data_IF_076685865112
#
_entry.id   IF_076685865112
#
_cell.length_a   1.000
_cell.length_b   1.000
_cell.length_c   1.000
_cell.angle_alpha   90.00
_cell.angle_beta   90.00
_cell.angle_gamma   90.00
#
_symmetry.space_group_name_H-M   'P 1'
#
loop_
_entity.id
_entity.type
_entity.pdbx_description
1 polymer ?
#
# COMPACT_ATOMS: atom_id res chain seq x y z
N UNK A 1 19.42 25.05 19.37
CA UNK A 1 20.22 24.42 18.18
C UNK A 1 20.49 23.26 18.18
N UNK A 2 20.23 22.01 17.33
CA UNK A 2 19.62 22.17 15.84
C UNK A 2 18.10 21.48 15.13
N UNK A 3 17.76 22.24 14.40
CA UNK A 3 16.61 21.65 13.31
C UNK A 3 15.35 23.30 13.83
N UNK A 4 16.37 24.29 13.99
CA UNK A 4 15.06 25.25 13.66
C UNK A 4 15.43 25.40 12.17
N UNK A 5 14.71 25.14 11.30
CA UNK A 5 14.82 25.99 9.35
C UNK A 5 14.61 25.31 7.79
N UNK A 6 14.35 23.50 7.95
CA UNK A 6 14.12 23.42 7.19
C UNK A 6 12.70 23.10 6.67
N UNK A 7 12.32 23.54 5.79
CA UNK A 7 10.82 23.84 5.08
C UNK A 7 10.82 22.21 4.56
N UNK A 8 9.64 21.12 5.80
CA UNK A 8 9.91 19.65 4.48
C UNK A 8 9.44 19.95 3.25
N UNK A 9 10.20 20.01 2.20
CA UNK A 9 9.64 19.83 0.52
C UNK A 9 8.52 18.96 0.67
N UNK A 10 7.56 19.61 0.25
CA UNK A 10 6.62 18.67 -0.18
C UNK A 10 6.91 17.10 -1.06
N UNK A 11 6.06 15.74 -0.85
CA UNK A 11 6.67 15.07 -1.04
C UNK A 11 6.76 14.71 -2.86
N UNK A 12 5.93 15.69 -3.71
CA UNK A 12 6.47 16.41 -5.23
C UNK A 12 7.68 16.87 -5.17
N UNK A 13 8.29 17.24 -4.38
CA UNK A 13 9.96 18.06 -4.40
C UNK A 13 10.74 16.86 -4.07
N UNK A 14 10.36 15.92 -3.40
CA UNK A 14 11.54 14.55 -2.99
C UNK A 14 11.16 13.94 -3.98
N UNK A 15 10.46 13.54 -4.88
CA UNK A 15 10.61 12.65 -5.64
C UNK A 15 11.08 13.42 -6.82
N UNK A 16 10.87 14.66 -7.17
CA UNK A 16 11.27 15.70 -8.12
C UNK A 16 13.09 15.65 -7.69
N UNK A 17 13.45 15.69 -6.66
CA UNK A 17 15.10 15.22 -5.98
C UNK A 17 15.44 14.26 -6.13
N UNK A 18 14.59 12.88 -6.39
CA UNK A 18 15.14 11.57 -6.51
C UNK A 18 14.98 11.21 -7.59
N UNK A 19 14.19 11.81 -9.18
CA UNK A 19 14.14 12.03 -10.11
C UNK A 19 15.03 12.09 -11.07
N UNK A 20 15.81 13.59 -10.19
CA UNK A 20 17.12 14.81 -10.94
C UNK A 20 18.25 13.68 -10.37
N UNK A 21 18.55 13.26 -9.36
CA UNK A 21 19.88 12.41 -8.94
C UNK A 21 19.85 10.94 -9.98
N UNK A 22 18.73 10.81 -10.13
CA UNK A 22 18.20 9.16 -10.93
C UNK A 22 18.89 9.68 -12.32
N UNK A 23 18.43 10.90 -12.80
CA UNK A 23 18.92 11.14 -14.09
C UNK A 23 20.72 11.43 -14.54
N UNK A 24 20.81 12.31 -13.06
CA UNK A 24 22.61 11.95 -13.12
C UNK A 24 22.78 10.75 -13.50
N UNK A 25 23.18 9.64 -12.80
CA UNK A 25 22.96 8.33 -12.57
C UNK A 25 22.64 7.63 -14.21
N UNK A 26 21.75 7.98 -14.95
CA UNK A 26 21.13 7.23 -16.19
C UNK A 26 22.08 8.44 -16.94
N UNK A 27 22.19 9.22 -17.11
CA UNK A 27 23.90 9.71 -17.75
C UNK A 27 24.59 9.42 -18.00
N UNK A 28 25.22 8.85 -16.71
CA UNK A 28 26.52 8.33 -16.02
C UNK A 28 26.46 6.96 -17.09
N UNK A 29 25.55 6.10 -16.62
CA UNK A 29 25.29 4.73 -16.96
C UNK A 29 25.07 4.04 -18.74
N UNK A 30 24.47 5.07 -19.52
CA UNK A 30 24.48 5.13 -20.64
C UNK A 30 23.31 3.41 -21.40
N UNK A 31 21.95 3.29 -20.10
CA UNK A 31 21.48 2.51 -20.68
C UNK A 31 20.07 2.53 -21.17
N UNK A 32 19.67 2.16 -22.66
CA UNK A 32 18.83 2.74 -23.38
C UNK A 32 17.45 1.70 -23.49
N UNK A 33 16.95 1.05 -22.08
CA UNK A 33 15.78 0.68 -21.46
C UNK A 33 14.58 1.15 -21.71
N UNK A 34 13.29 1.30 -22.05
CA UNK A 34 12.34 1.94 -22.01
C UNK A 34 12.14 1.53 -20.51
N UNK A 35 12.42 2.82 -19.56
CA UNK A 35 11.87 3.01 -18.28
C UNK A 35 10.34 2.77 -18.04
N UNK A 36 10.26 1.69 -17.52
CA UNK A 36 8.95 1.65 -16.62
C UNK A 36 8.89 2.27 -15.12
N UNK A 37 8.88 3.66 -15.01
CA UNK A 37 8.51 4.17 -13.95
C UNK A 37 8.09 3.41 -12.46
N UNK A 38 8.82 4.15 -11.69
CA UNK A 38 8.50 3.28 -10.52
C UNK A 38 7.34 3.53 -9.97
N UNK A 39 6.53 2.03 -9.13
CA UNK A 39 5.31 1.86 -9.26
C UNK A 39 5.14 2.50 -7.74
N UNK A 40 3.83 2.99 -7.93
CA UNK A 40 3.44 4.00 -6.33
C UNK A 40 4.22 3.08 -4.84
N UNK A 41 3.99 1.97 -5.15
CA UNK A 41 4.13 1.34 -3.81
C UNK A 41 5.82 0.72 -3.42
N UNK A 42 6.90 1.37 -4.61
CA UNK A 42 8.11 0.50 -4.69
C UNK A 42 8.61 1.31 -3.52
N UNK A 43 8.63 2.74 -2.75
CA UNK A 43 9.05 2.87 -2.08
C UNK A 43 8.72 2.81 -0.12
N UNK A 44 7.90 1.70 -0.65
CA UNK A 44 7.67 0.89 0.90
C UNK A 44 9.20 -0.01 1.71
N UNK A 45 9.24 0.15 2.40
CA UNK A 45 10.39 -0.98 3.11
C UNK A 45 10.22 -2.25 3.45
N UNK A 46 10.69 -3.35 2.54
CA UNK A 46 10.47 -4.69 2.52
C UNK A 46 10.80 -5.56 4.10
N UNK A 47 11.78 -4.83 4.81
CA UNK A 47 12.29 -4.81 5.67
C UNK A 47 11.55 -4.05 7.23
N UNK A 48 10.71 -3.57 6.85
CA UNK A 48 9.50 -2.88 7.95
C UNK A 48 8.88 -3.83 8.79
N UNK A 49 8.08 -3.60 9.95
CA UNK A 49 7.53 -4.52 10.63
C UNK A 49 6.33 -4.68 9.81
N UNK A 50 5.33 -5.49 9.97
CA UNK A 50 4.33 -5.96 8.96
C UNK A 50 3.01 -5.30 9.28
N UNK A 51 2.65 -4.61 10.05
CA UNK A 51 1.43 -3.60 10.99
C UNK A 51 1.96 -2.22 10.31
N UNK A 52 3.23 -1.92 10.61
CA UNK A 52 3.59 -0.16 9.76
C UNK A 52 3.85 -0.16 8.20
N UNK A 53 4.28 -1.56 7.76
CA UNK A 53 4.26 -1.67 6.24
C UNK A 53 3.08 -1.30 5.71
N UNK A 54 2.02 -2.30 6.25
CA UNK A 54 0.39 -2.29 6.03
C UNK A 54 0.35 -1.40 5.67
N UNK A 55 -0.12 -0.17 7.05
CA UNK A 55 -0.29 0.99 7.00
C UNK A 55 0.15 1.73 5.94
N UNK A 56 1.19 1.93 5.56
CA UNK A 56 2.17 2.71 4.36
C UNK A 56 1.45 1.98 3.25
N UNK A 57 1.56 1.05 2.73
CA UNK A 57 0.45 0.62 1.88
C UNK A 57 -0.68 0.87 1.44
N UNK A 58 -1.43 1.13 2.79
CA UNK A 58 -2.59 0.85 2.33
C UNK A 58 -2.87 2.54 1.77
N UNK A 59 -1.93 3.43 2.86
CA UNK A 59 -2.10 5.03 2.74
C UNK A 59 -1.72 5.18 1.47
N UNK A 60 -0.37 4.88 0.64
CA UNK A 60 -0.20 4.79 -0.88
C UNK A 60 -0.90 4.52 -1.82
N UNK A 61 -1.12 3.17 -1.45
CA UNK A 61 -2.57 2.77 -2.70
C UNK A 61 -3.40 3.85 -2.92
N UNK A 62 -4.38 4.44 -1.96
CA UNK A 62 -5.35 5.34 -1.85
C UNK A 62 -5.25 6.89 -2.64
N UNK A 63 -3.86 6.89 -2.39
CA UNK A 63 -3.25 7.79 -2.70
C UNK A 63 -2.95 7.92 -4.08
N UNK A 64 -3.12 6.44 -4.49
CA UNK A 64 -3.08 6.34 -5.98
C UNK A 64 -4.15 5.48 -6.77
N UNK A 65 -5.40 6.03 -6.04
CA UNK A 65 -6.46 5.09 -7.32
C UNK A 65 -6.92 4.13 -6.55
N UNK A 66 -6.41 3.46 -5.31
CA UNK A 66 -7.43 2.63 -4.79
C UNK A 66 -8.64 3.06 -4.79
N UNK A 67 -9.50 1.67 -5.08
CA UNK A 67 -11.17 2.12 -4.03
C UNK A 67 -10.93 2.09 -2.69
N UNK A 68 -12.27 2.80 -2.41
CA UNK A 68 -12.54 2.91 -0.50
C UNK A 68 -13.24 1.18 -0.74
N UNK A 69 -13.08 0.68 0.28
CA UNK A 69 -13.77 -0.77 1.24
C UNK A 69 -15.14 0.00 1.37
N UNK A 70 -15.92 -0.74 0.29
CA UNK A 70 -17.31 -0.65 0.64
C UNK A 70 -18.21 -0.20 2.49
N UNK A 71 -19.44 0.14 2.33
CA UNK A 71 -19.25 0.56 3.95
C UNK A 71 -19.90 -0.72 4.14
N UNK A 72 -20.24 -1.86 3.45
CA UNK A 72 -20.72 -3.24 4.50
C UNK A 72 -19.67 -3.63 5.20
N UNK A 73 -18.51 -3.69 4.03
CA UNK A 73 -17.19 -4.47 4.61
C UNK A 73 -16.47 -3.80 6.32
N UNK A 74 -16.30 -2.19 5.83
CA UNK A 74 -16.20 -1.39 7.01
C UNK A 74 -16.70 -1.61 8.48
N UNK A 75 -18.55 -1.75 8.22
CA UNK A 75 -19.15 -1.58 9.20
C UNK A 75 -18.75 -3.36 9.99
N UNK A 76 -19.19 -4.28 9.08
CA UNK A 76 -18.53 -5.51 9.17
C UNK A 76 -17.35 -5.42 10.45
N UNK A 77 -16.12 -4.82 9.47
CA UNK A 77 -14.68 -4.67 10.58
C UNK A 77 -14.64 -3.93 11.69
N UNK A 78 -15.86 -2.47 11.99
CA UNK A 78 -15.59 -1.74 12.90
C UNK A 78 -16.89 -2.59 14.32
N UNK A 79 -17.85 -3.71 14.04
CA UNK A 79 -18.46 -4.41 14.30
C UNK A 79 -17.34 -5.34 14.96
N UNK A 80 -16.96 -6.27 14.21
CA UNK A 80 -15.68 -7.12 14.89
C UNK A 80 -15.19 -6.97 15.83
N UNK A 81 -14.30 -5.21 15.35
CA UNK A 81 -13.58 -4.32 16.34
C UNK A 81 -13.93 -3.59 17.34
N UNK A 82 -15.13 -4.33 17.67
CA UNK A 82 -16.27 -3.01 18.52
C UNK A 82 -15.42 -2.20 20.00
N UNK A 83 -14.54 -2.33 20.24
CA UNK A 83 -13.71 -1.63 21.04
C UNK A 83 -13.09 -0.56 20.13
N UNK A 84 -13.43 0.97 20.64
CA UNK A 84 -13.13 1.86 20.37
C UNK A 84 -11.26 2.28 20.84
N UNK A 85 -10.92 1.13 21.79
CA UNK A 85 -9.65 1.17 21.87
C UNK A 85 -8.86 0.13 20.86
N UNK A 86 -8.70 1.15 20.02
CA UNK A 86 -7.37 0.37 19.01
C UNK A 86 -6.07 -0.29 19.70
N UNK A 87 -5.83 -0.21 20.49
CA UNK A 87 -4.83 -0.87 21.32
C UNK A 87 -5.01 -2.16 21.78
N UNK A 88 -6.10 -2.64 22.49
CA UNK A 88 -6.56 -3.59 23.37
C UNK A 88 -7.22 -4.42 21.85
N UNK A 89 -8.17 -3.65 21.04
CA UNK A 89 -8.30 -4.46 19.58
C UNK A 89 -6.81 -5.03 18.51
N UNK A 90 -5.64 -4.61 18.53
CA UNK A 90 -4.72 -4.89 18.18
C UNK A 90 -4.10 -5.93 18.84
N UNK A 91 -3.98 -6.21 20.17
CA UNK A 91 -3.63 -6.74 21.23
C UNK A 91 -4.13 -8.44 21.26
N UNK A 92 -5.66 -8.17 20.98
CA UNK A 92 -6.78 -9.28 20.97
C UNK A 92 -6.44 -10.07 19.88
N UNK A 93 -6.33 -9.05 18.60
CA UNK A 93 -6.02 -10.07 17.23
C UNK A 93 -5.02 -10.72 17.26
N UNK A 94 -3.63 -10.13 17.52
CA UNK A 94 -2.29 -10.83 17.58
C UNK A 94 -2.53 -11.80 18.99
N UNK A 95 -3.19 -11.63 20.12
CA UNK A 95 -3.51 -12.88 20.75
C UNK A 95 -3.76 -14.00 20.48
N UNK A 96 -5.45 -13.58 19.87
CA UNK A 96 -6.02 -14.73 19.03
C UNK A 96 -4.67 -15.87 17.71
N UNK A 97 -3.91 -14.90 17.06
CA UNK A 97 -3.20 -15.34 16.21
C UNK A 97 -2.43 -16.38 16.66
N UNK A 98 -1.66 -16.03 17.82
CA UNK A 98 -0.70 -16.92 18.83
C UNK A 98 -1.62 -17.84 19.28
N UNK A 99 -2.98 -17.95 19.84
CA UNK A 99 -3.51 -19.08 20.43
C UNK A 99 -3.70 -20.04 19.42
N UNK A 100 -4.21 -19.68 18.21
CA UNK A 100 -4.92 -20.74 16.68
C UNK A 100 -3.12 -21.02 16.53
N UNK A 101 -2.12 -20.65 16.82
CA UNK A 101 -0.91 -21.25 16.43
C UNK A 101 -0.12 -20.32 14.83
N UNK A 102 -0.77 -19.33 14.62
CA UNK A 102 -0.06 -18.13 13.75
C UNK A 102 0.90 -16.85 13.94
N UNK A 103 1.89 -17.08 13.58
CA UNK A 103 2.84 -15.78 13.20
C UNK A 103 2.24 -14.41 13.04
N UNK A 104 1.23 -13.84 13.65
CA UNK A 104 1.02 -12.63 13.40
C UNK A 104 1.68 -11.77 12.44
N UNK A 105 3.29 -12.06 12.67
CA UNK A 105 4.08 -10.68 11.90
C UNK A 105 4.38 -11.59 10.31
N UNK A 106 4.48 -12.75 10.49
CA UNK A 106 4.56 -13.21 9.20
C UNK A 106 3.74 -13.34 7.86
N UNK A 107 1.99 -13.29 8.80
CA UNK A 107 0.92 -13.84 8.14
C UNK A 107 0.35 -12.55 7.49
N UNK A 108 0.52 -11.05 8.38
CA UNK A 108 0.93 -9.83 7.74
C UNK A 108 1.74 -9.81 6.74
N UNK A 109 2.77 -10.49 6.47
CA UNK A 109 3.53 -9.85 5.49
C UNK A 109 3.58 -10.20 4.54
N UNK A 110 2.81 -11.81 4.87
CA UNK A 110 2.45 -12.43 3.30
C UNK A 110 1.08 -11.85 2.75
N UNK A 111 0.01 -11.27 3.09
CA UNK A 111 -0.73 -10.33 2.93
C UNK A 111 -0.91 -8.85 2.38
N UNK A 112 0.23 -8.40 3.05
CA UNK A 112 0.90 -6.88 2.36
C UNK A 112 1.80 -7.13 1.00
N UNK A 113 1.95 -8.61 0.62
CA UNK A 113 3.10 -9.03 -0.37
C UNK A 113 1.99 -9.46 -1.26
N UNK A 114 0.79 -10.20 -0.94
CA UNK A 114 0.02 -10.06 -2.11
C UNK A 114 -1.12 -9.06 -2.36
N UNK A 115 -1.13 -8.31 -1.63
CA UNK A 115 -1.66 -7.10 -1.70
C UNK A 115 -0.47 -5.95 -2.98
N UNK A 116 0.49 -5.82 -2.42
CA UNK A 116 1.50 -4.95 -3.25
C UNK A 116 1.40 -5.37 -4.60
N UNK A 117 1.41 -6.96 -4.44
CA UNK A 117 1.80 -7.70 -6.16
C UNK A 117 0.34 -6.89 -7.18
N UNK A 118 -0.86 -7.71 -6.64
CA UNK A 118 -2.47 -6.78 -7.39
C UNK A 118 -2.38 -5.69 -7.31
N UNK A 119 -1.67 -4.76 -6.49
CA UNK A 119 -1.63 -3.31 -6.68
C UNK A 119 -0.87 -2.98 -8.23
N UNK A 120 0.54 -3.31 -8.01
CA UNK A 120 1.23 -3.32 -8.91
C UNK A 120 0.79 -4.23 -10.59
N UNK A 121 -0.17 -5.09 -10.56
CA UNK A 121 -0.78 -5.65 -11.66
C UNK A 121 -2.25 -4.62 -12.46
N UNK A 122 -2.32 -4.15 -11.29
CA UNK A 122 -3.92 -3.12 -11.89
C UNK A 122 -2.93 -1.82 -12.28
N UNK A 123 -1.47 -1.40 -11.59
CA UNK A 123 -0.68 -0.47 -12.42
C UNK A 123 -0.15 -0.75 -13.69
N UNK A 124 -0.12 -1.84 -14.23
CA UNK A 124 0.91 -2.35 -14.86
C UNK A 124 -0.28 -2.62 -15.74
N UNK A 125 -1.41 -3.18 -15.42
CA UNK A 125 -2.95 -3.15 -16.41
C UNK A 125 -3.39 -1.37 -16.91
N UNK A 126 -3.43 -0.69 -16.28
CA UNK A 126 -3.90 0.89 -16.44
C UNK A 126 -2.69 1.32 -17.30
N UNK A 127 -1.15 1.01 -17.10
CA UNK A 127 -0.30 1.67 -18.43
C UNK A 127 -0.46 1.35 -19.41
N UNK A 128 -0.53 -0.10 -19.43
CA UNK A 128 -0.91 -0.89 -20.90
C UNK A 128 -2.13 -0.56 -21.90
N UNK A 129 -3.14 -0.31 -20.87
CA UNK A 129 -3.98 0.79 -21.86
C UNK A 129 -4.31 2.69 -21.59
N UNK A 130 -2.23 3.24 -21.36
CA UNK A 130 -2.75 4.21 -21.19
C UNK A 130 -3.82 5.12 -20.21
N UNK A 131 -4.08 4.43 -19.27
CA UNK A 131 -5.06 4.98 -18.77
C UNK A 131 -4.14 5.33 -17.22
N UNK A 132 -4.90 6.30 -16.01
CA UNK A 132 -4.87 6.00 -14.78
C UNK A 132 -5.48 5.00 -14.19
N UNK A 133 -4.92 4.48 -12.79
CA UNK A 133 -5.54 3.70 -12.07
C UNK A 133 -7.11 3.99 -11.70
N UNK A 134 -6.93 5.44 -11.62
CA UNK A 134 -8.55 6.11 -11.12
C UNK A 134 -9.62 6.13 -12.05
N UNK A 135 -9.00 5.67 -13.08
CA UNK A 135 -10.33 5.72 -14.54
C UNK A 135 -10.60 4.44 -14.37
N UNK A 136 -10.13 3.62 -14.16
CA UNK A 136 -10.09 1.96 -13.93
C UNK A 136 -11.87 2.10 -13.02
N UNK A 137 -12.16 0.74 -13.96
CA UNK A 137 -14.04 0.29 -13.29
C UNK A 137 -13.73 0.13 -11.38
N UNK A 138 -14.66 0.33 -11.14
CA UNK A 138 -14.27 0.40 -9.41
C UNK A 138 -14.24 -1.22 -9.05
N UNK A 139 -14.96 -2.13 -9.98
CA UNK A 139 -14.23 -3.73 -9.62
C UNK A 139 -12.78 -4.11 -9.42
N UNK A 140 -12.40 -3.04 -10.68
CA UNK A 140 -10.46 -3.57 -10.92
C UNK A 140 -10.00 -3.28 -9.43
N UNK A 141 -10.67 -1.56 -9.06
CA UNK A 141 -9.78 -0.76 -8.31
C UNK A 141 -9.47 -1.83 -6.53
N UNK A 142 -10.85 -2.38 -6.84
CA UNK A 142 -11.31 -3.27 -5.68
C UNK A 142 -10.27 -4.61 -5.46
N UNK A 143 -9.61 -5.22 -6.69
CA UNK A 143 -8.85 -6.43 -6.75
C UNK A 143 -7.99 -6.62 -5.37
N UNK A 144 -7.18 -5.24 -4.96
CA UNK A 144 -5.54 -5.17 -3.92
C UNK A 144 -6.43 -5.48 -2.63
N UNK A 145 -7.70 -5.47 -2.25
CA UNK A 145 -8.28 -5.91 -1.28
C UNK A 145 -8.63 -7.29 -1.31
N UNK A 146 -9.09 -7.53 -2.60
CA UNK A 146 -9.58 -8.95 -2.53
C UNK A 146 -8.49 -9.83 -2.62
N UNK A 147 -6.98 -9.31 -2.79
CA UNK A 147 -5.95 -10.43 -2.68
C UNK A 147 -5.45 -10.37 -1.43
N UNK A 148 -6.19 -9.62 -0.14
CA UNK A 148 -5.85 -9.79 1.31
C UNK A 148 -6.90 -10.65 1.72
N UNK A 149 -7.95 -10.53 1.61
CA UNK A 149 -9.35 -11.40 1.86
C UNK A 149 -10.86 -10.95 0.99
N UNK A 150 -11.17 -12.11 0.88
CA UNK A 150 -12.56 -11.89 -0.16
C UNK A 150 -13.84 -10.69 0.56
N UNK A 151 -13.46 -10.89 2.12
CA UNK A 151 -14.77 -10.47 2.84
C UNK A 151 -14.44 -8.94 2.43
N UNK A 152 -13.18 -8.52 2.20
CA UNK A 152 -12.92 -7.01 1.84
C UNK A 152 -13.70 -6.60 0.93
N UNK A 153 -14.22 -7.33 -0.14
CA UNK A 153 -15.01 -6.73 -1.50
C UNK A 153 -16.28 -6.24 -0.99
N UNK A 154 -16.62 -6.42 0.19
CA UNK A 154 -18.06 -6.61 0.84
C UNK A 154 -18.87 -7.86 -0.10
N UNK A 155 -19.45 -8.56 0.91
CA UNK A 155 -20.97 -9.55 0.04
C UNK A 155 -21.88 -8.23 -0.49
N UNK A 156 -23.02 -8.39 -1.59
CA UNK A 156 -23.85 -8.30 -1.83
C UNK A 156 -24.94 -8.64 -0.96
#
# INVERSE_FOLDING_TARGET
>A
HVFAGEVAGSAESLNQKWEAIKAEERAAKGEAAEEVPPGALDSTPAAAPSLQRAQSLIRRARRNGLAELPASARDALRDALAREDWAAALWAVAMLAADEGFDAEETLREASSRFTRAFQALEADARSAGEAVESLPAERRLAPWSAVSEDLRGTP
#
